data_IF_257250859715
#
_entry.id   IF_257250859715
#
_cell.length_a   1.000
_cell.length_b   1.000
_cell.length_c   1.000
_cell.angle_alpha   90.00
_cell.angle_beta   90.00
_cell.angle_gamma   90.00
#
_symmetry.space_group_name_H-M   'P 1'
#
loop_
_entity.id
_entity.type
_entity.pdbx_description
1 polymer ?
#
# COMPACT_ATOMS: atom_id res chain seq x y z
N UNK A 1 53.87 11.40 18.15
CA UNK A 1 53.42 11.10 19.19
C UNK A 1 51.96 11.41 18.86
N UNK A 2 51.22 10.87 18.43
CA UNK A 2 49.76 11.21 19.04
C UNK A 2 49.00 12.46 18.29
N UNK A 3 47.61 12.69 17.06
CA UNK A 3 46.75 11.65 17.04
C UNK A 3 45.85 12.62 17.46
N UNK A 4 44.73 12.44 16.88
CA UNK A 4 43.25 12.43 17.24
C UNK A 4 42.76 14.19 16.56
N UNK A 5 41.65 14.23 15.98
CA UNK A 5 40.36 12.85 15.69
C UNK A 5 39.56 14.44 14.71
N UNK A 6 39.47 14.26 13.57
CA UNK A 6 37.96 14.80 12.75
C UNK A 6 36.73 14.08 13.05
N UNK A 7 36.36 15.04 13.89
CA UNK A 7 34.82 14.58 14.20
C UNK A 7 34.41 14.52 12.77
N UNK A 8 33.52 13.13 12.86
CA UNK A 8 32.77 13.19 11.48
C UNK A 8 31.54 13.98 11.73
N UNK A 9 31.27 14.44 10.69
CA UNK A 9 29.70 14.67 10.63
C UNK A 9 29.22 13.54 10.22
N UNK A 10 28.09 12.99 11.56
CA UNK A 10 27.52 11.91 11.53
C UNK A 10 26.12 12.37 10.25
N UNK A 11 25.61 12.17 8.91
CA UNK A 11 24.70 12.26 8.93
C UNK A 11 22.85 11.86 9.49
N UNK A 12 23.14 11.71 10.82
CA UNK A 12 21.83 10.63 11.28
C UNK A 12 20.64 11.55 11.50
N UNK A 13 20.17 11.32 9.89
CA UNK A 13 18.95 11.69 9.69
C UNK A 13 18.29 10.67 10.05
N UNK A 14 17.60 10.72 12.29
CA UNK A 14 16.45 10.05 12.64
C UNK A 14 15.41 10.65 12.06
N UNK A 15 15.28 10.19 10.99
CA UNK A 15 13.69 10.84 10.49
C UNK A 15 12.80 10.03 11.30
N UNK A 16 12.01 11.11 12.22
CA UNK A 16 11.36 10.80 13.34
C UNK A 16 10.54 9.49 13.00
N UNK A 17 10.70 8.79 14.23
CA UNK A 17 9.67 7.37 14.28
C UNK A 17 8.44 7.61 13.74
N UNK A 18 7.66 7.81 12.78
CA UNK A 18 6.26 8.48 12.30
C UNK A 18 5.18 7.29 13.00
N UNK A 19 5.46 7.49 14.28
CA UNK A 19 4.10 6.93 15.11
C UNK A 19 2.46 7.28 15.02
N UNK A 20 2.33 6.19 15.05
CA UNK A 20 0.27 6.34 15.07
C UNK A 20 -0.26 6.72 16.46
N UNK A 21 -1.30 8.02 16.09
CA UNK A 21 -1.89 8.14 17.67
C UNK A 21 -3.27 6.93 17.27
N UNK A 22 -3.34 6.25 18.43
CA UNK A 22 -4.40 5.31 18.67
C UNK A 22 -5.94 6.11 17.93
N UNK A 23 -6.70 5.42 17.21
CA UNK A 23 -7.92 6.10 16.65
C UNK A 23 -9.06 5.17 17.57
N UNK A 24 -9.79 5.77 17.84
CA UNK A 24 -11.38 5.11 18.27
C UNK A 24 -12.00 4.73 16.83
N UNK A 25 -12.14 3.79 16.53
CA UNK A 25 -13.37 3.38 15.64
C UNK A 25 -14.23 2.42 16.06
N UNK A 26 -15.44 3.07 16.12
CA UNK A 26 -17.01 2.81 16.56
C UNK A 26 -16.92 1.13 16.31
N UNK A 27 -18.25 0.72 17.33
CA UNK A 27 -18.35 -0.21 17.09
C UNK A 27 -19.48 -0.82 16.04
N UNK A 28 -20.01 -1.86 15.39
CA UNK A 28 -20.70 -2.15 13.83
C UNK A 28 -21.66 -1.69 14.25
N UNK A 29 -22.42 -0.90 13.29
CA UNK A 29 -24.19 -0.53 13.71
C UNK A 29 -24.96 -1.74 14.14
N UNK A 30 -25.75 -1.78 15.15
CA UNK A 30 -26.69 -3.13 15.75
C UNK A 30 -27.17 -4.00 14.92
N UNK A 31 -27.56 -3.52 13.35
CA UNK A 31 -28.44 -4.23 12.63
C UNK A 31 -27.33 -4.39 11.39
N UNK A 32 -26.38 -4.63 11.17
CA UNK A 32 -25.36 -5.11 10.27
C UNK A 32 -24.73 -6.36 11.08
N UNK A 33 -25.12 -7.16 9.80
CA UNK A 33 -24.41 -8.58 9.94
C UNK A 33 -23.03 -8.80 9.46
N UNK A 34 -22.36 -9.96 9.42
CA UNK A 34 -21.22 -10.19 9.00
C UNK A 34 -21.36 -9.87 7.79
N UNK A 35 -20.23 -9.42 6.83
CA UNK A 35 -20.36 -9.04 5.53
C UNK A 35 -20.00 -10.29 4.23
N UNK A 36 -19.74 -11.54 5.00
CA UNK A 36 -19.82 -12.46 4.05
C UNK A 36 -21.42 -13.22 3.48
N UNK A 37 -22.31 -12.68 4.72
CA UNK A 37 -23.71 -13.14 4.26
C UNK A 37 -24.18 -11.76 3.20
N UNK A 38 -24.24 -12.86 2.21
CA UNK A 38 -24.90 -12.26 0.86
C UNK A 38 -26.16 -11.77 0.49
N UNK A 39 -26.89 -11.96 1.30
CA UNK A 39 -28.83 -12.06 1.18
C UNK A 39 -29.39 -11.36 2.34
N UNK A 40 -29.80 -10.14 1.15
CA UNK A 40 -30.31 -8.89 2.63
C UNK A 40 -29.71 -8.34 3.66
N UNK A 41 -28.44 -8.43 3.69
CA UNK A 41 -27.45 -7.95 4.74
C UNK A 41 -27.46 -6.58 4.57
N UNK A 42 -28.02 -5.56 5.96
CA UNK A 42 -27.81 -4.60 5.81
C UNK A 42 -26.47 -3.59 6.04
N UNK A 43 -25.41 -4.41 6.10
CA UNK A 43 -24.12 -4.16 6.24
C UNK A 43 -23.92 -3.73 4.93
N UNK A 44 -23.21 -2.54 4.84
CA UNK A 44 -22.83 -2.10 3.02
C UNK A 44 -21.70 -2.25 2.83
N UNK A 45 -21.09 -3.03 3.07
CA UNK A 45 -19.80 -4.02 2.95
C UNK A 45 -20.08 -5.43 2.95
N UNK A 46 -19.60 -5.82 2.07
CA UNK A 46 -19.64 -7.40 1.08
C UNK A 46 -18.51 -7.96 1.07
N UNK A 47 -18.04 -8.99 1.94
CA UNK A 47 -16.93 -9.77 1.83
C UNK A 47 -16.61 -10.49 0.90
N UNK A 48 -15.26 -10.73 -0.14
CA UNK A 48 -15.06 -11.31 -0.77
C UNK A 48 -13.88 -12.40 -0.37
N UNK A 49 -13.43 -13.19 -0.80
CA UNK A 49 -12.27 -13.74 -0.53
C UNK A 49 -11.03 -13.09 -1.04
N UNK A 50 -9.49 -13.64 -0.30
CA UNK A 50 -8.79 -13.38 -1.09
C UNK A 50 -7.76 -13.67 -2.07
N UNK A 51 -8.75 -14.96 -2.57
CA UNK A 51 -8.77 -15.94 -3.86
C UNK A 51 -9.99 -14.97 -4.66
N UNK A 52 -10.68 -14.20 -4.94
CA UNK A 52 -11.57 -13.56 -5.45
C UNK A 52 -10.93 -12.37 -6.05
N UNK A 53 -9.82 -11.69 -4.83
CA UNK A 53 -9.27 -10.55 -4.92
C UNK A 53 -7.41 -11.04 -6.36
N UNK A 54 -7.44 -11.96 -6.30
CA UNK A 54 -6.32 -12.47 -7.20
C UNK A 54 -6.74 -11.79 -8.89
N UNK A 55 -7.82 -12.12 -9.21
CA UNK A 55 -8.35 -11.28 -10.46
C UNK A 55 -8.26 -9.86 -10.93
N UNK A 56 -8.32 -9.05 -9.73
CA UNK A 56 -8.20 -8.11 -9.56
C UNK A 56 -6.84 -7.32 -9.36
N UNK A 57 -6.36 -6.36 -10.41
CA UNK A 57 -5.59 -5.26 -9.88
C UNK A 57 -6.07 -4.23 -9.19
N UNK A 58 -5.01 -4.02 -8.22
CA UNK A 58 -5.10 -3.04 -6.79
C UNK A 58 -4.47 -2.21 -6.97
N UNK A 59 -4.62 -1.02 -6.45
CA UNK A 59 -3.30 0.41 -6.19
C UNK A 59 -4.04 0.78 -4.90
N UNK A 60 -2.81 1.48 -4.12
CA UNK A 60 -2.97 1.83 -3.11
C UNK A 60 -3.44 3.45 -3.25
N UNK A 61 -4.28 3.89 -2.15
CA UNK A 61 -5.06 5.28 -2.06
C UNK A 61 -4.76 5.65 -1.15
N UNK A 62 -4.14 5.04 0.26
CA UNK A 62 -3.90 5.65 1.42
C UNK A 62 -3.84 4.77 2.55
N UNK A 63 -3.51 5.59 3.63
CA UNK A 63 -3.18 4.48 4.66
C UNK A 63 -3.91 5.35 6.00
N UNK A 64 -4.82 4.25 6.60
CA UNK A 64 -5.00 4.50 8.23
C UNK A 64 -4.06 3.98 9.10
N UNK A 65 -4.50 4.49 10.72
CA UNK A 65 -3.38 4.06 12.26
C UNK A 65 -4.14 2.46 11.68
N UNK A 66 -3.67 1.82 12.38
CA UNK A 66 -3.61 0.50 13.31
C UNK A 66 -3.78 0.51 14.43
N UNK A 67 -4.95 -0.57 14.28
CA UNK A 67 -5.23 -1.91 13.70
C UNK A 67 -6.31 -2.39 12.61
N UNK A 68 -5.80 -2.94 12.08
CA UNK A 68 -6.86 -3.60 10.67
C UNK A 68 -8.03 -4.38 11.68
N UNK A 69 -7.70 -4.81 12.22
CA UNK A 69 -9.01 -5.82 13.35
C UNK A 69 -9.88 -4.79 13.78
N UNK A 70 -9.39 -2.97 14.02
CA UNK A 70 -10.74 -2.42 14.37
C UNK A 70 -11.42 -1.89 13.42
N UNK A 71 -11.08 -1.82 11.98
CA UNK A 71 -11.74 -1.80 10.50
C UNK A 71 -12.68 -2.93 10.67
N UNK A 72 -12.08 -4.26 10.37
CA UNK A 72 -12.43 -5.31 10.51
C UNK A 72 -14.14 -5.55 11.35
N UNK A 73 -13.83 -5.00 12.29
CA UNK A 73 -14.87 -5.27 13.48
C UNK A 73 -15.58 -4.32 13.17
N UNK A 74 -15.51 -2.81 12.63
CA UNK A 74 -16.80 -2.21 12.09
C UNK A 74 -17.25 -2.72 11.13
N UNK A 75 -16.49 -3.26 10.03
CA UNK A 75 -17.68 -3.41 8.80
C UNK A 75 -18.13 -5.30 9.62
N UNK A 76 -18.09 -5.78 10.25
CA UNK A 76 -18.10 -6.93 10.34
C UNK A 76 -17.63 -7.96 9.67
N UNK A 77 -16.27 -7.87 8.97
CA UNK A 77 -15.10 -8.36 8.04
C UNK A 77 -14.57 -9.70 8.42
N UNK A 78 -14.15 -10.43 7.79
CA UNK A 78 -13.41 -11.65 8.32
C UNK A 78 -12.22 -11.21 7.69
N UNK A 79 -10.83 -11.23 9.00
CA UNK A 79 -9.71 -10.64 8.69
C UNK A 79 -9.11 -12.38 8.14
N UNK A 80 -8.29 -12.70 6.73
CA UNK A 80 -7.29 -13.37 6.22
C UNK A 80 -5.96 -13.23 6.61
N UNK A 81 -5.48 -14.69 6.86
CA UNK A 81 -4.00 -14.33 6.89
C UNK A 81 -3.11 -15.09 5.49
N UNK A 82 -2.53 -14.11 5.16
CA UNK A 82 -1.36 -14.32 4.02
C UNK A 82 0.12 -14.50 4.44
N UNK A 83 1.01 -15.21 3.44
CA UNK A 83 2.32 -15.62 3.69
C UNK A 83 2.66 -14.50 2.04
N UNK A 84 2.63 -13.20 2.18
CA UNK A 84 3.74 -12.91 1.05
C UNK A 84 5.04 -12.97 0.84
N UNK A 85 6.12 -13.03 -0.06
CA UNK A 85 7.55 -13.17 -0.20
C UNK A 85 7.97 -12.39 0.40
N UNK A 86 7.29 -10.92 1.49
CA UNK A 86 7.68 -10.13 1.88
C UNK A 86 7.54 -10.05 3.59
N UNK A 87 6.56 -11.21 3.88
CA UNK A 87 5.97 -11.40 5.42
C UNK A 87 4.90 -11.63 5.64
N UNK A 88 4.22 -12.21 6.68
CA UNK A 88 2.94 -12.07 7.27
C UNK A 88 1.73 -10.92 7.08
N UNK A 89 1.03 -11.36 6.31
CA UNK A 89 -0.04 -9.79 6.14
C UNK A 89 -1.43 -10.38 6.60
N UNK A 90 -1.93 -9.28 7.03
CA UNK A 90 -3.42 -9.66 7.34
C UNK A 90 -4.58 -8.71 6.38
N UNK A 91 -5.19 -9.66 5.88
CA UNK A 91 -5.87 -8.61 5.13
C UNK A 91 -7.48 -8.87 5.28
N UNK A 92 -7.70 -7.86 4.45
CA UNK A 92 -9.38 -7.44 4.16
C UNK A 92 -10.00 -7.32 2.63
N UNK A 93 -11.04 -7.95 1.99
CA UNK A 93 -11.45 -7.92 0.97
C UNK A 93 -12.73 -7.62 0.84
N UNK A 94 -13.15 -6.72 0.45
CA UNK A 94 -14.69 -6.18 0.13
C UNK A 94 -15.36 -5.57 -0.81
N UNK A 95 -16.37 -5.46 -0.86
CA UNK A 95 -16.86 -4.02 -1.78
C UNK A 95 -17.75 -3.30 -0.78
N UNK A 96 -17.81 -1.80 -1.39
CA UNK A 96 -18.44 -1.32 -0.34
C UNK A 96 -19.20 0.17 -1.78
N UNK A 97 -20.74 -0.08 -1.58
CA UNK A 97 -21.27 0.24 -3.02
C UNK A 97 -20.69 -0.39 -4.27
N UNK A 98 -20.25 -0.06 -4.94
CA UNK A 98 -19.57 -0.19 -6.23
C UNK A 98 -18.31 -0.45 -6.17
N UNK A 99 -17.27 -0.22 -4.97
CA UNK A 99 -15.88 0.25 -4.90
C UNK A 99 -15.26 -1.16 -4.56
N UNK A 100 -14.32 -1.53 -5.13
CA UNK A 100 -13.50 -3.17 -4.29
C UNK A 100 -12.54 -2.20 -3.44
N UNK A 101 -11.85 -2.63 -2.24
CA UNK A 101 -11.32 -2.41 -1.86
C UNK A 101 -10.61 -3.82 -1.07
N UNK A 102 -9.27 -3.68 -0.76
CA UNK A 102 -8.59 -4.12 -0.33
C UNK A 102 -7.58 -3.52 1.30
N UNK A 103 -8.01 -4.12 2.44
CA UNK A 103 -7.36 -3.53 3.40
C UNK A 103 -6.10 -4.49 3.66
N UNK A 104 -5.09 -3.88 3.95
CA UNK A 104 -3.54 -5.15 4.68
C UNK A 104 -2.57 -4.43 5.57
N UNK A 105 -2.38 -5.12 6.32
CA UNK A 105 -1.94 -4.58 7.47
C UNK A 105 -0.48 -5.84 7.30
N UNK A 106 0.74 -4.92 7.49
CA UNK A 106 2.15 -5.90 7.56
C UNK A 106 1.90 -6.31 9.40
N UNK A 107 2.30 -7.80 9.95
CA UNK A 107 2.37 -7.63 11.41
C UNK A 107 3.79 -7.83 11.69
N UNK A 108 4.60 -7.91 11.30
CA UNK A 108 6.40 -8.02 11.07
C UNK A 108 6.94 -6.41 10.96
N UNK A 109 5.86 -5.35 10.28
CA UNK A 109 6.42 -4.21 10.18
C UNK A 109 5.26 -3.50 11.46
N UNK A 110 6.36 -2.76 12.57
CA UNK A 110 5.68 -1.66 13.04
C UNK A 110 5.70 -0.32 12.35
N UNK A 111 4.67 0.28 12.78
CA UNK A 111 4.22 1.38 12.32
C UNK A 111 3.92 1.18 10.66
N UNK A 112 4.07 0.49 10.20
CA UNK A 112 3.63 0.60 8.45
C UNK A 112 2.34 1.07 8.49
N UNK A 113 0.89 1.00 9.37
CA UNK A 113 -0.65 1.10 9.23
C UNK A 113 -0.96 0.38 8.43
N UNK A 114 -2.29 0.58 8.24
CA UNK A 114 -3.05 -0.20 7.45
C UNK A 114 -3.46 -0.05 6.01
N UNK A 115 -2.50 -0.22 4.86
CA UNK A 115 -3.01 0.27 3.60
C UNK A 115 -4.14 -0.37 3.20
N UNK A 116 -4.93 0.93 2.08
CA UNK A 116 -6.10 0.93 1.76
C UNK A 116 -5.93 1.18 0.10
N UNK A 117 -6.56 -0.06 -0.19
CA UNK A 117 -6.54 -0.86 -1.79
C UNK A 117 -7.34 -0.24 -2.65
N UNK A 118 -7.52 0.01 -4.02
CA UNK A 118 -8.52 0.14 -4.58
C UNK A 118 -8.44 -0.59 -5.91
N UNK A 119 -9.41 -1.25 -5.91
CA UNK A 119 -9.03 -1.84 -7.65
C UNK A 119 -9.03 -0.52 -8.88
N UNK A 120 -8.28 -1.08 -9.68
CA UNK A 120 -7.40 0.00 -10.73
C UNK A 120 -8.57 0.70 -11.57
N UNK A 121 -9.71 -0.21 -11.93
CA UNK A 121 -10.72 0.23 -12.80
C UNK A 121 -11.46 1.22 -12.23
N UNK A 122 -11.36 1.56 -10.78
CA UNK A 122 -12.26 3.02 -10.69
C UNK A 122 -11.19 4.12 -10.42
N UNK A 123 -11.21 4.93 -10.97
CA UNK A 123 -10.87 6.30 -11.13
C UNK A 123 -10.29 7.41 -10.22
N UNK A 124 -11.48 6.92 -9.91
CA UNK A 124 -12.56 8.07 -8.60
C UNK A 124 -11.52 7.77 -6.76
N UNK A 125 -10.50 7.81 -6.70
CA UNK A 125 -9.78 7.60 -5.82
C UNK A 125 -10.01 7.81 -4.45
N UNK A 126 -10.11 9.29 -4.62
CA UNK A 126 -10.01 10.31 -3.09
C UNK A 126 -11.23 10.35 -2.81
N UNK A 127 -12.53 10.02 -3.81
CA UNK A 127 -14.10 9.91 -3.27
C UNK A 127 -14.26 9.01 -2.59
N UNK A 128 -13.88 7.82 -3.56
CA UNK A 128 -13.54 5.92 -2.65
C UNK A 128 -13.16 6.10 -1.08
N UNK A 129 -12.20 6.58 -1.28
CA UNK A 129 -11.48 6.75 0.23
C UNK A 129 -11.95 7.57 1.17
N UNK A 130 -12.81 8.85 0.73
CA UNK A 130 -13.80 9.50 1.90
C UNK A 130 -14.79 8.94 2.20
N UNK A 131 -15.47 8.21 1.61
CA UNK A 131 -16.40 7.24 1.65
C UNK A 131 -16.62 6.29 2.63
N UNK A 132 -15.16 5.39 2.23
CA UNK A 132 -14.49 4.37 3.21
C UNK A 132 -14.42 4.72 4.51
N UNK A 133 -13.84 5.93 4.79
CA UNK A 133 -13.36 6.81 5.91
C UNK A 133 -14.67 7.49 6.69
N UNK A 134 -15.74 7.72 6.15
CA UNK A 134 -16.67 7.92 6.88
C UNK A 134 -17.65 7.15 7.52
N UNK A 135 -17.33 5.81 6.69
CA UNK A 135 -18.05 4.59 7.32
C UNK A 135 -17.26 3.67 8.08
N UNK A 136 -16.21 3.97 8.26
CA UNK A 136 -15.82 3.80 9.73
C UNK A 136 -15.55 4.59 10.83
N UNK A 137 -15.73 6.05 10.51
CA UNK A 137 -16.60 6.66 11.46
C UNK A 137 -14.67 7.33 11.42
N UNK A 138 -13.90 7.38 11.17
CA UNK A 138 -12.62 7.97 11.21
C UNK A 138 -12.42 9.26 11.15
N UNK A 139 -11.80 9.99 12.01
CA UNK A 139 -11.53 11.57 11.73
C UNK A 139 -10.71 11.64 10.39
N UNK A 140 -11.20 12.74 9.11
CA UNK A 140 -10.23 12.10 7.69
C UNK A 140 -8.62 13.09 8.13
N UNK A 141 -8.36 13.96 8.69
CA UNK A 141 -7.33 13.95 8.89
C UNK A 141 -6.03 13.18 10.07
N UNK A 142 -7.01 11.93 10.26
CA UNK A 142 -5.96 10.60 10.71
C UNK A 142 -5.74 10.02 9.65
N UNK A 143 -6.24 9.86 8.46
CA UNK A 143 -5.86 9.38 7.02
C UNK A 143 -4.51 9.68 6.34
N UNK A 144 -3.63 8.78 5.77
CA UNK A 144 -2.71 9.79 5.40
C UNK A 144 -2.29 9.20 3.96
N UNK A 145 -1.50 10.41 3.18
CA UNK A 145 -1.33 9.78 1.86
C UNK A 145 -0.27 8.05 1.61
N UNK A 146 -0.62 7.78 0.75
CA UNK A 146 0.46 6.38 0.68
C UNK A 146 2.03 6.52 0.63
N UNK A 147 2.58 7.65 0.79
CA UNK A 147 4.18 7.85 0.40
C UNK A 147 4.59 7.77 2.59
N UNK A 148 3.45 7.45 3.24
CA UNK A 148 3.53 7.41 4.20
C UNK A 148 4.35 5.46 4.83
N UNK A 149 3.53 5.08 4.16
CA UNK A 149 4.15 3.41 3.93
C UNK A 149 4.76 3.23 3.62
N UNK A 150 6.36 2.55 4.19
CA UNK A 150 7.56 2.32 3.79
C UNK A 150 7.60 0.99 3.52
N UNK A 151 6.47 0.30 3.32
CA UNK A 151 7.11 -0.94 2.74
C UNK A 151 7.63 -1.47 1.24
N UNK A 152 7.96 -2.36 0.97
CA UNK A 152 8.24 -2.45 -0.18
C UNK A 152 7.36 -2.61 -1.09
N UNK A 153 6.62 -3.32 -0.91
CA UNK A 153 5.02 -4.05 -2.09
C UNK A 153 4.77 -2.31 -2.54
N UNK A 154 4.41 -1.29 -1.63
CA UNK A 154 3.82 0.13 -1.59
C UNK A 154 4.83 0.73 -2.85
N UNK A 155 6.09 0.88 -2.29
CA UNK A 155 7.01 1.52 -3.19
C UNK A 155 7.14 0.52 -4.38
N UNK A 156 6.89 -0.22 -4.49
CA UNK A 156 7.21 -1.03 -6.04
C UNK A 156 5.46 -0.49 -6.60
N UNK A 157 4.88 0.00 -5.93
CA UNK A 157 3.36 0.09 -6.84
C UNK A 157 3.62 1.77 -6.74
N UNK A 158 4.17 2.63 -6.02
CA UNK A 158 4.44 3.46 -6.12
C UNK A 158 5.22 4.37 -7.64
N UNK A 159 6.39 3.21 -7.70
CA UNK A 159 7.48 3.44 -8.68
C UNK A 159 6.91 2.28 -9.47
N UNK A 160 6.28 2.05 -10.52
CA UNK A 160 6.71 1.03 -11.33
C UNK A 160 8.10 0.98 -12.17
N UNK A 161 8.53 0.05 -12.23
CA UNK A 161 10.06 0.34 -12.75
C UNK A 161 9.65 0.20 -14.30
N UNK A 162 9.56 1.21 -15.53
CA UNK A 162 9.51 1.28 -16.55
C UNK A 162 9.70 -0.19 -17.21
N UNK A 163 8.57 -0.81 -17.78
CA UNK A 163 8.95 -1.96 -18.47
C UNK A 163 10.01 -1.82 -19.17
N UNK A 164 11.03 -3.00 -19.72
CA UNK A 164 11.94 -3.00 -20.28
C UNK A 164 11.85 -3.02 -21.82
N UNK A 165 10.29 -2.85 -22.52
CA UNK A 165 9.59 -1.89 -23.58
C UNK A 165 10.13 -0.67 -23.66
N UNK A 166 9.76 0.65 -22.21
CA UNK A 166 9.78 1.83 -22.51
C UNK A 166 10.72 2.04 -21.97
N UNK A 167 11.88 1.55 -21.73
CA UNK A 167 13.11 1.89 -21.51
C UNK A 167 13.66 3.00 -22.71
N UNK A 168 14.27 4.33 -23.08
CA UNK A 168 14.71 5.09 -24.08
C UNK A 168 15.42 4.04 -24.63
N UNK A 169 14.95 3.41 -26.34
CA UNK A 169 16.30 2.80 -26.55
C UNK A 169 17.47 3.50 -26.92
N UNK A 170 18.87 3.04 -26.22
CA UNK A 170 20.19 3.52 -26.63
C UNK A 170 19.79 4.53 -27.76
N UNK A 171 20.62 5.45 -28.12
CA UNK A 171 20.68 6.14 -29.33
C UNK A 171 21.83 5.53 -30.30
N UNK A 172 21.69 4.70 -31.02
CA UNK A 172 22.60 3.64 -31.97
C UNK A 172 23.53 5.03 -32.51
N UNK A 173 24.47 5.59 -31.09
CA UNK A 173 25.51 6.04 -31.86
C UNK A 173 26.40 5.39 -32.79
N UNK A 174 26.44 5.57 -34.21
CA UNK A 174 27.30 4.74 -35.65
C UNK A 174 28.94 5.05 -34.82
N UNK A 175 28.74 3.66 -34.96
CA UNK A 175 30.36 3.12 -34.62
C UNK A 175 31.43 3.72 -35.84
N UNK A 176 31.74 4.33 -35.62
CA UNK A 176 32.52 4.80 -36.04
C UNK A 176 33.84 3.95 -36.77
N UNK A 177 34.16 3.40 -38.20
CA UNK A 177 35.07 2.49 -38.12
C UNK A 177 36.25 2.78 -38.06
N UNK A 178 36.68 1.54 -36.99
CA UNK A 178 38.64 1.30 -37.18
C UNK A 178 39.37 1.18 -38.39
N UNK A 179 39.58 2.71 -38.97
CA UNK A 179 40.65 2.30 -40.46
C UNK A 179 41.79 1.81 -39.47
N UNK A 180 42.29 0.79 -40.74
CA UNK A 180 43.43 -0.25 -40.97
C UNK A 180 44.48 0.96 -41.15
N UNK A 181 45.65 1.14 -40.79
CA UNK A 181 46.55 1.59 -41.67
C UNK A 181 48.07 0.89 -40.91
N UNK A 182 48.57 -0.28 -41.81
CA UNK A 182 49.62 -0.63 -42.26
C UNK A 182 50.62 0.45 -42.58
N UNK A 183 51.56 0.63 -42.06
CA UNK A 183 52.73 0.17 -42.95
C UNK A 183 54.61 -0.06 -42.07
N UNK A 184 55.44 -0.54 -42.39
CA UNK A 184 56.54 -0.11 -41.93
C UNK A 184 57.38 0.67 -42.03
N UNK A 185 58.11 0.23 -41.18
CA UNK A 185 59.87 0.42 -41.85
C UNK A 185 60.79 -0.26 -40.74
#
# INVERSE_FOLDING_TARGET
MSGRVFAGDEPDGHRPLRRWEPVAVPGPEPDWRPAPEYQANPNPALQYGMWDSVALSHRPIGVLPPPLQAYAARLVLLVEQSWEDLGQVDVATFRLGRHFFVLSQFTEVEDTGVTVWLDRRHTDGEAALAELVDILGIPGDRVRDITWCPHPVVEHELNPRPRPEDAPRPSRLPRLPRFLRTRRK
#
